data_IF_041564982761
#
_entry.id   IF_041564982761
#
_cell.length_a   1.000
_cell.length_b   1.000
_cell.length_c   1.000
_cell.angle_alpha   90.00
_cell.angle_beta   90.00
_cell.angle_gamma   90.00
#
_symmetry.space_group_name_H-M   'P 1'
#
loop_
_entity.id
_entity.type
_entity.pdbx_description
1 polymer ?
#
# COMPACT_ATOMS: atom_id res chain seq x y z
N UNK A 1 2.11 15.54 -13.23
CA UNK A 1 1.62 14.46 -14.34
C UNK A 1 1.57 15.46 -15.93
N UNK A 2 1.69 14.76 -17.00
CA UNK A 2 1.91 14.91 -18.35
C UNK A 2 1.78 13.33 -19.23
N UNK A 3 0.53 13.31 -20.14
CA UNK A 3 0.73 12.45 -20.13
C UNK A 3 0.68 10.99 -19.95
N UNK A 4 0.44 10.98 -18.62
CA UNK A 4 0.17 9.49 -17.80
C UNK A 4 -0.92 8.46 -18.11
N UNK A 5 -0.12 7.37 -18.66
CA UNK A 5 -1.16 6.87 -18.78
C UNK A 5 -0.76 5.15 -17.75
N UNK A 6 -1.57 4.89 -16.98
CA UNK A 6 -1.27 3.68 -15.97
C UNK A 6 -2.73 2.65 -16.01
N UNK A 7 -2.04 1.53 -16.15
CA UNK A 7 -3.14 0.51 -16.04
C UNK A 7 -2.95 -0.55 -14.97
N UNK A 8 -4.06 -0.96 -14.57
CA UNK A 8 -3.61 -1.78 -13.14
C UNK A 8 -4.53 -2.63 -13.21
N UNK A 9 -4.04 -4.13 -13.37
CA UNK A 9 -5.57 -5.21 -13.62
C UNK A 9 -5.82 -5.87 -11.99
N UNK A 10 -6.65 -6.44 -11.80
CA UNK A 10 -7.33 -7.13 -10.91
C UNK A 10 -6.06 -7.95 -9.98
N UNK A 11 -6.03 -8.55 -8.99
CA UNK A 11 -5.02 -9.02 -8.21
C UNK A 11 -3.67 -8.91 -8.40
N UNK A 12 -3.14 -7.18 -9.34
CA UNK A 12 -1.84 -7.39 -9.41
C UNK A 12 -1.27 -6.46 -7.94
N UNK A 13 -0.33 -6.59 -7.67
CA UNK A 13 0.82 -6.00 -6.65
C UNK A 13 1.30 -4.64 -7.76
N UNK A 14 1.02 -3.48 -7.71
CA UNK A 14 2.02 -2.70 -8.39
C UNK A 14 2.71 -1.89 -7.56
N UNK A 15 3.95 -1.70 -7.45
CA UNK A 15 4.90 -0.85 -6.92
C UNK A 15 4.69 0.48 -8.03
N UNK A 16 4.67 1.80 -7.51
CA UNK A 16 5.14 3.12 -7.95
C UNK A 16 6.65 3.90 -7.89
N UNK A 17 7.17 3.99 -8.29
CA UNK A 17 8.32 4.47 -7.63
C UNK A 17 8.87 6.15 -8.38
N UNK A 18 9.65 6.58 -7.73
CA UNK A 18 9.96 8.02 -9.05
C UNK A 18 10.80 8.53 -7.88
N UNK A 19 11.08 9.68 -8.31
CA UNK A 19 12.01 11.04 -7.45
C UNK A 19 10.88 11.65 -6.67
N UNK A 20 11.90 12.41 -5.71
CA UNK A 20 11.07 13.36 -4.60
C UNK A 20 10.44 14.22 -5.49
N UNK A 21 8.79 14.46 -5.11
CA UNK A 21 8.22 15.63 -6.21
C UNK A 21 8.00 14.89 -7.36
N UNK A 22 8.01 13.72 -7.97
CA UNK A 22 7.27 13.09 -9.35
C UNK A 22 6.09 12.90 -9.61
N UNK A 23 5.26 12.97 -8.22
CA UNK A 23 4.34 13.44 -7.47
C UNK A 23 3.03 11.63 -7.68
N UNK A 24 3.80 11.06 -6.89
CA UNK A 24 3.29 9.41 -6.53
C UNK A 24 2.27 9.83 -5.90
N UNK A 25 2.52 10.67 -4.70
CA UNK A 25 1.16 10.91 -3.44
C UNK A 25 0.08 11.89 -4.35
N UNK A 26 0.41 12.71 -5.11
CA UNK A 26 -0.61 13.20 -5.92
C UNK A 26 -1.59 11.87 -7.06
N UNK A 27 -1.17 11.04 -7.38
CA UNK A 27 -1.55 10.24 -8.09
C UNK A 27 -2.85 9.19 -6.93
N UNK A 28 -1.72 9.09 -6.12
CA UNK A 28 -2.71 8.09 -4.90
C UNK A 28 -3.79 8.94 -4.65
N UNK A 29 -3.80 10.40 -4.65
CA UNK A 29 -5.23 11.28 -3.97
C UNK A 29 -5.95 11.37 -5.45
N UNK A 30 -5.02 11.40 -6.42
CA UNK A 30 -6.21 11.11 -7.73
C UNK A 30 -6.99 9.86 -7.75
N UNK A 31 -6.31 8.70 -7.56
CA UNK A 31 -7.16 7.51 -7.09
C UNK A 31 -8.04 7.36 -6.39
N UNK A 32 -7.79 8.05 -5.33
CA UNK A 32 -8.64 8.19 -3.93
C UNK A 32 -9.84 9.05 -4.47
N UNK A 33 -10.37 9.64 -5.58
CA UNK A 33 -11.11 11.13 -5.57
C UNK A 33 -10.41 12.43 -4.98
N UNK A 34 -9.94 12.46 -3.98
CA UNK A 34 -9.61 13.58 -3.26
C UNK A 34 -8.76 14.40 -4.01
N UNK A 35 -8.31 14.49 -5.45
CA UNK A 35 -7.77 15.47 -6.28
C UNK A 35 -8.43 14.94 -7.53
N UNK A 36 -8.81 16.20 -8.18
CA UNK A 36 -8.97 15.77 -9.73
C UNK A 36 -7.93 16.29 -10.90
N UNK A 37 -8.00 15.11 -11.31
CA UNK A 37 -6.90 15.78 -13.35
C UNK A 37 -7.00 16.61 -14.00
N UNK A 38 -6.15 17.93 -13.93
CA UNK A 38 -6.28 18.98 -14.72
C UNK A 38 -6.69 18.49 -15.67
N UNK A 39 -6.38 17.23 -16.37
CA UNK A 39 -6.94 16.74 -17.84
C UNK A 39 -6.54 15.32 -17.72
N UNK A 40 -7.42 14.24 -18.38
CA UNK A 40 -7.78 13.23 -18.88
C UNK A 40 -8.64 12.74 -17.62
N UNK A 41 -9.16 11.08 -17.40
CA UNK A 41 -9.41 11.00 -16.67
C UNK A 41 -9.22 9.57 -15.53
N UNK A 42 -9.45 9.39 -14.37
CA UNK A 42 -8.93 8.29 -13.32
C UNK A 42 -9.96 7.47 -13.35
N UNK A 43 -10.05 5.98 -12.79
CA UNK A 43 -11.29 4.85 -13.15
C UNK A 43 -10.57 4.28 -12.57
N UNK A 44 -11.21 4.23 -11.60
CA UNK A 44 -10.81 2.76 -10.39
C UNK A 44 -12.05 2.12 -9.81
N UNK A 45 -11.65 0.75 -9.99
CA UNK A 45 -12.64 -0.23 -10.16
C UNK A 45 -13.90 -0.03 -11.09
N UNK A 46 -13.66 0.41 -12.40
CA UNK A 46 -14.77 0.68 -13.48
C UNK A 46 -15.68 2.14 -12.96
N UNK A 47 -15.30 2.75 -11.94
CA UNK A 47 -16.11 4.14 -11.82
C UNK A 47 -15.12 5.48 -11.85
N UNK A 48 -15.74 6.44 -12.17
CA UNK A 48 -14.90 7.73 -12.00
C UNK A 48 -14.13 7.50 -10.75
N UNK A 49 -12.92 8.06 -10.58
CA UNK A 49 -12.30 8.73 -9.16
C UNK A 49 -13.25 9.53 -8.68
N UNK A 50 -13.41 10.34 -9.13
CA UNK A 50 -14.47 11.47 -8.40
C UNK A 50 -15.63 11.11 -8.08
N UNK A 51 -16.64 10.10 -8.27
CA UNK A 51 -17.45 9.39 -7.40
C UNK A 51 -16.89 8.21 -6.45
N UNK A 52 -16.09 8.01 -6.36
CA UNK A 52 -15.32 6.89 -4.85
C UNK A 52 -15.75 7.55 -3.48
N UNK A 53 -16.13 8.92 -3.38
CA UNK A 53 -16.79 9.47 -2.13
C UNK A 53 -18.48 9.02 -1.84
N UNK A 54 -18.91 8.79 -3.25
CA UNK A 54 -20.14 8.11 -2.87
C UNK A 54 -20.55 6.94 -2.26
N UNK A 55 -21.84 6.92 -1.61
CA UNK A 55 -21.93 6.14 -0.71
C UNK A 55 -21.96 4.41 -1.44
N UNK A 56 -21.10 3.60 -1.02
CA UNK A 56 -20.72 2.54 -1.90
C UNK A 56 -19.06 2.09 -2.41
N UNK A 57 -19.07 3.03 -2.98
CA UNK A 57 -17.49 2.93 -3.79
C UNK A 57 -16.86 3.23 -2.31
N UNK A 58 -16.74 4.09 -1.80
CA UNK A 58 -15.28 4.45 -1.09
C UNK A 58 -15.22 2.85 0.28
N UNK A 59 -15.91 2.43 0.30
CA UNK A 59 -15.77 1.17 0.68
C UNK A 59 -15.48 0.26 0.31
N UNK A 60 -14.91 0.38 -1.36
CA UNK A 60 -14.47 -0.80 -2.30
C UNK A 60 -12.65 -0.53 -1.96
N UNK A 61 -12.20 0.62 -1.47
CA UNK A 61 -10.87 1.22 -1.63
C UNK A 61 -10.45 1.45 -0.11
N UNK A 62 -9.31 0.62 0.55
CA UNK A 62 -8.40 0.82 1.14
C UNK A 62 -7.24 1.18 1.52
N UNK A 63 -6.97 2.53 2.13
CA UNK A 63 -5.97 3.46 2.32
C UNK A 63 -5.09 2.99 3.62
N UNK A 64 -3.47 2.79 3.52
CA UNK A 64 -2.70 3.18 4.38
C UNK A 64 -1.57 4.20 4.15
N UNK A 65 -1.93 5.47 5.18
CA UNK A 65 -1.18 6.42 5.04
C UNK A 65 0.27 6.44 5.48
N UNK A 66 1.62 6.79 4.93
CA UNK A 66 2.74 6.80 5.53
C UNK A 66 3.52 6.74 6.98
N UNK A 67 2.26 7.66 7.73
CA UNK A 67 2.77 7.52 9.18
C UNK A 67 1.67 6.38 9.57
N UNK A 68 0.71 5.84 9.46
CA UNK A 68 -0.47 5.18 9.80
C UNK A 68 -1.68 5.98 9.93
N UNK A 69 -1.50 7.29 10.16
CA UNK A 69 -2.54 8.09 10.57
C UNK A 69 -3.35 7.77 11.62
N UNK A 70 -3.28 6.78 12.46
CA UNK A 70 -4.09 6.74 13.85
C UNK A 70 -4.37 8.15 14.56
N UNK A 71 -6.01 7.52 14.29
CA UNK A 71 -6.19 8.80 15.61
C UNK A 71 -5.91 8.76 17.44
N UNK A 72 -5.19 9.57 17.87
CA UNK A 72 -4.89 9.34 18.63
C UNK A 72 -5.43 9.47 20.21
N UNK A 73 -6.77 9.92 20.01
CA UNK A 73 -7.82 9.82 20.66
C UNK A 73 -8.35 8.45 21.09
N UNK A 74 -7.99 7.37 20.10
CA UNK A 74 -8.81 6.30 19.87
C UNK A 74 -8.29 5.16 20.24
N UNK A 75 -8.77 3.42 20.50
CA UNK A 75 -8.08 2.92 21.04
C UNK A 75 -7.80 2.70 19.92
N UNK A 76 -6.96 1.06 19.76
CA UNK A 76 -6.92 0.57 18.63
C UNK A 76 -7.82 -0.35 17.73
N UNK A 77 -8.39 -0.88 18.63
CA UNK A 77 -10.06 -1.04 18.24
C UNK A 77 -11.04 -0.58 17.86
N UNK A 78 -10.95 0.64 18.58
CA UNK A 78 -11.80 1.96 17.64
C UNK A 78 -11.24 2.64 16.45
N UNK A 79 -9.80 2.50 16.56
CA UNK A 79 -8.86 3.50 14.74
C UNK A 79 -9.70 2.04 13.84
N UNK A 80 -9.48 0.52 14.14
CA UNK A 80 -10.37 -0.26 12.89
C UNK A 80 -11.62 -0.06 13.15
N UNK A 81 -12.22 -0.04 13.65
CA UNK A 81 -13.22 0.03 13.75
C UNK A 81 -14.65 1.66 13.46
N UNK A 82 -13.71 2.29 13.21
CA UNK A 82 -13.70 3.32 12.73
C UNK A 82 -14.62 3.72 11.16
N UNK A 83 -13.99 3.29 10.31
CA UNK A 83 -15.06 3.02 9.03
C UNK A 83 -16.19 2.40 8.93
N UNK A 84 -16.68 1.58 9.56
CA UNK A 84 -17.41 0.99 9.86
C UNK A 84 -18.25 1.77 10.75
N UNK A 85 -18.06 2.40 11.67
CA UNK A 85 -19.34 3.21 12.14
C UNK A 85 -19.78 4.70 11.24
N UNK A 86 -18.83 5.27 10.95
CA UNK A 86 -19.09 5.93 10.11
C UNK A 86 -20.16 5.57 8.88
N UNK A 87 -20.16 4.27 8.53
CA UNK A 87 -20.69 3.83 7.35
C UNK A 87 -22.18 3.46 8.10
N UNK A 88 -22.44 3.00 9.35
CA UNK A 88 -23.58 3.28 10.05
C UNK A 88 -24.66 2.33 9.62
N UNK A 89 -24.17 1.08 9.06
CA UNK A 89 -24.88 -0.03 8.61
C UNK A 89 -25.17 -1.15 9.37
N UNK A 90 -24.15 -1.01 10.42
CA UNK A 90 -24.16 -2.49 11.43
C UNK A 90 -23.85 -2.12 12.70
N UNK A 91 -25.11 -3.06 13.64
CA UNK A 91 -24.99 -3.36 15.20
C UNK A 91 -23.59 -3.17 15.59
N UNK A 92 -23.80 -2.15 16.87
CA UNK A 92 -21.98 -1.29 17.54
C UNK A 92 -21.29 -2.88 17.41
N UNK A 93 -22.17 -3.80 18.28
CA UNK A 93 -21.76 -5.26 18.91
C UNK A 93 -20.90 -5.80 17.39
N UNK A 94 -21.34 -6.24 16.63
CA UNK A 94 -21.09 -6.35 15.06
C UNK A 94 -19.90 -5.84 14.49
N UNK A 95 -19.47 -4.40 14.71
CA UNK A 95 -18.81 -4.11 14.73
C UNK A 95 -17.65 -3.89 14.91
N UNK A 96 -18.05 -4.55 16.30
CA UNK A 96 -16.42 -4.47 17.12
C UNK A 96 -16.19 -5.76 17.11
N UNK A 97 -16.59 -6.82 16.54
CA UNK A 97 -16.71 -8.37 16.52
C UNK A 97 -15.65 -8.06 14.80
N UNK A 98 -16.30 -7.41 13.75
CA UNK A 98 -15.41 -7.73 12.67
C UNK A 98 -14.07 -6.47 12.86
N UNK A 99 -14.09 -5.06 13.39
CA UNK A 99 -12.71 -4.88 14.02
C UNK A 99 -12.11 -6.03 14.79
N UNK A 100 -12.30 -6.88 15.63
CA UNK A 100 -11.64 -7.94 16.58
C UNK A 100 -11.33 -9.07 15.30
N UNK A 101 -11.63 -9.14 14.25
CA UNK A 101 -11.01 -10.32 13.40
C UNK A 101 -9.77 -9.41 12.14
N UNK A 102 -9.82 -8.03 11.99
CA UNK A 102 -9.31 -7.51 11.33
C UNK A 102 -8.09 -6.95 12.33
N UNK A 103 -8.03 -6.87 13.31
CA UNK A 103 -6.88 -6.89 14.30
C UNK A 103 -5.96 -8.41 13.82
N UNK A 104 -6.66 -9.20 14.88
CA UNK A 104 -6.24 -10.50 14.81
C UNK A 104 -5.42 -11.15 13.08
N UNK A 105 -6.30 -10.48 12.01
CA UNK A 105 -6.25 -10.87 10.71
C UNK A 105 -4.71 -10.38 10.28
N UNK A 106 -4.06 -8.77 10.82
CA UNK A 106 -2.79 -8.63 11.17
C UNK A 106 -1.72 -9.06 11.63
N UNK A 107 -1.60 -10.00 12.22
CA UNK A 107 -1.11 -10.41 13.46
C UNK A 107 -1.16 -10.10 15.00
N UNK A 108 -1.80 -9.19 14.92
CA UNK A 108 -2.10 -8.71 16.65
C UNK A 108 -3.20 -9.34 17.47
N UNK A 109 -2.75 -9.31 18.80
CA UNK A 109 -3.27 -10.21 19.60
C UNK A 109 -4.41 -9.16 20.19
N UNK A 110 -5.53 -9.92 20.71
CA UNK A 110 -6.79 -9.02 21.36
C UNK A 110 -6.48 -8.22 22.62
N UNK A 111 -5.28 -8.82 23.11
CA UNK A 111 -4.85 -8.01 24.47
C UNK A 111 -4.35 -6.38 23.94
N UNK A 112 -4.10 -6.44 22.54
CA UNK A 112 -3.55 -4.74 21.67
C UNK A 112 -4.90 -4.02 22.08
N UNK A 113 -5.97 -4.62 21.58
CA UNK A 113 -7.48 -3.85 21.40
C UNK A 113 -7.83 -2.34 22.36
N UNK A 114 -7.18 -2.73 23.36
CA UNK A 114 -7.34 -1.36 24.31
C UNK A 114 -6.56 -0.74 24.46
N UNK A 115 -5.21 -0.61 23.86
CA UNK A 115 -4.13 0.47 24.00
C UNK A 115 -4.34 1.51 23.01
N UNK A 116 -3.57 2.62 23.25
CA UNK A 116 -3.55 3.78 22.76
C UNK A 116 -2.60 3.66 21.46
N UNK A 117 -2.39 4.46 20.69
CA UNK A 117 -1.87 4.31 19.61
C UNK A 117 -0.32 5.03 19.99
N UNK A 118 -0.28 5.46 21.11
CA UNK A 118 1.20 5.53 21.70
C UNK A 118 1.86 4.89 22.56
N UNK A 119 1.35 3.81 22.64
CA UNK A 119 2.04 2.40 23.42
C UNK A 119 1.81 1.54 22.20
N UNK A 120 2.02 2.00 21.09
CA UNK A 120 2.37 1.03 20.26
C UNK A 120 4.14 1.55 19.78
N UNK A 121 4.46 0.41 18.99
CA UNK A 121 5.79 -0.02 18.36
C UNK A 121 5.29 0.70 16.52
N UNK A 122 6.54 0.88 16.15
CA UNK A 122 6.09 1.57 14.45
C UNK A 122 5.49 0.48 13.87
N UNK A 123 5.66 -1.22 13.43
CA UNK A 123 5.64 -1.98 13.25
C UNK A 123 4.25 -2.58 13.93
N UNK A 124 3.52 -1.92 15.21
CA UNK A 124 2.08 -1.99 15.54
C UNK A 124 1.15 -1.16 14.70
N UNK A 125 1.58 -0.13 14.68
CA UNK A 125 0.89 0.80 14.04
C UNK A 125 0.76 1.05 12.66
N UNK A 126 1.65 -0.02 11.86
CA UNK A 126 1.87 -0.48 10.40
C UNK A 126 0.42 -1.24 10.67
N UNK A 127 0.24 -2.22 11.50
CA UNK A 127 -0.63 -3.38 11.44
C UNK A 127 -1.96 -3.04 11.53
N UNK A 128 -2.31 -2.30 12.97
CA UNK A 128 -3.18 -1.50 13.23
C UNK A 128 -3.77 -0.66 12.14
N UNK A 129 -3.04 0.36 11.29
CA UNK A 129 -3.54 0.97 9.85
C UNK A 129 -4.13 0.26 8.68
N UNK A 130 -2.98 -1.17 8.69
CA UNK A 130 -3.65 -2.14 7.95
C UNK A 130 -5.02 -2.96 8.20
N UNK A 131 -5.04 -3.18 9.37
CA UNK A 131 -6.16 -3.61 9.53
C UNK A 131 -7.45 -2.59 9.48
N UNK A 132 -7.25 -1.39 9.63
CA UNK A 132 -7.98 -0.08 9.52
C UNK A 132 -8.94 -0.17 7.47
N UNK A 133 -7.37 -0.20 7.44
CA UNK A 133 -7.79 -0.46 5.63
C UNK A 133 -8.53 -1.55 5.20
N UNK A 134 -8.33 -2.30 5.37
CA UNK A 134 -9.33 -3.99 5.33
C UNK A 134 -10.73 -4.11 5.93
N UNK A 135 -11.02 -3.32 6.57
CA UNK A 135 -12.05 -3.25 7.84
C UNK A 135 -13.59 -3.00 6.45
N UNK A 136 -13.42 -2.58 5.81
CA UNK A 136 -14.84 -2.76 4.94
C UNK A 136 -14.68 -3.95 3.28
N UNK A 137 -13.39 -4.40 3.42
CA UNK A 137 -13.23 -5.34 2.74
C UNK A 137 -13.46 -5.01 1.63
N UNK A 138 -11.99 -4.43 1.11
CA UNK A 138 -11.64 -3.75 0.18
C UNK A 138 -11.20 -4.54 -0.96
N UNK A 139 -11.17 -4.02 -2.53
CA UNK A 139 -11.16 -4.88 -3.95
C UNK A 139 -9.91 -4.05 -4.34
N UNK A 140 -9.41 -2.56 -3.65
CA UNK A 140 -8.02 -1.97 -3.89
C UNK A 140 -7.59 -1.49 -2.75
N UNK A 141 -6.42 -2.17 -2.22
CA UNK A 141 -5.61 -1.78 -1.18
C UNK A 141 -4.48 -0.46 -1.55
N UNK A 142 -4.42 0.68 -1.58
CA UNK A 142 -3.22 2.18 -1.36
C UNK A 142 -2.28 2.09 -0.56
N UNK A 143 -0.97 2.21 -0.51
CA UNK A 143 -0.57 1.75 0.18
C UNK A 143 1.01 3.02 0.37
N UNK A 144 1.12 3.98 1.05
CA UNK A 144 1.98 4.95 0.91
C UNK A 144 2.84 4.94 1.77
N UNK A 145 4.18 4.18 1.20
CA UNK A 145 5.25 3.90 2.25
C UNK A 145 5.07 3.01 3.47
N UNK A 146 4.56 2.02 2.89
CA UNK A 146 4.29 1.24 3.82
C UNK A 146 5.37 0.98 5.35
N UNK A 147 6.44 0.07 4.68
CA UNK A 147 7.61 0.10 5.46
C UNK A 147 8.34 0.95 6.18
N UNK A 148 8.25 2.10 5.40
CA UNK A 148 8.94 3.36 5.80
C UNK A 148 9.27 3.49 7.67
N UNK A 149 10.30 3.64 7.99
CA UNK A 149 10.47 4.23 9.42
C UNK A 149 10.70 2.79 10.59
N UNK A 150 9.92 1.71 9.82
CA UNK A 150 10.16 0.00 10.09
C UNK A 150 11.74 -0.30 10.35
N UNK A 151 12.28 -1.11 11.25
CA UNK A 151 13.37 -1.83 11.68
C UNK A 151 13.26 -2.90 10.74
N UNK A 152 14.37 -3.96 10.28
CA UNK A 152 14.47 -4.50 8.86
C UNK A 152 13.31 -5.53 9.70
N UNK A 153 13.68 -6.53 10.65
CA UNK A 153 12.74 -7.69 10.97
C UNK A 153 10.85 -7.14 10.60
N UNK A 154 11.05 -6.10 11.46
CA UNK A 154 9.73 -5.62 11.36
C UNK A 154 8.64 -4.97 9.49
N UNK A 155 9.82 -4.80 8.78
CA UNK A 155 9.41 -4.35 7.80
C UNK A 155 9.71 -5.52 6.64
N UNK A 156 10.39 -6.81 6.90
CA UNK A 156 9.88 -8.51 6.19
C UNK A 156 8.83 -8.54 7.00
N UNK A 157 8.26 -8.81 8.04
CA UNK A 157 7.66 -9.47 8.88
C UNK A 157 6.21 -8.50 8.67
N UNK A 158 6.51 -7.45 8.39
CA UNK A 158 5.36 -6.70 6.95
C UNK A 158 4.72 -6.80 5.81
N UNK A 159 5.86 -7.08 5.41
CA UNK A 159 5.89 -7.70 3.46
C UNK A 159 5.46 -8.93 3.85
N UNK A 160 5.60 -10.15 4.27
CA UNK A 160 5.07 -11.55 4.74
C UNK A 160 3.83 -11.59 4.93
N UNK A 161 3.22 -10.70 5.60
CA UNK A 161 1.87 -10.52 6.00
C UNK A 161 0.77 -9.75 4.91
N UNK A 162 1.29 -8.87 4.21
CA UNK A 162 1.07 -7.79 3.19
C UNK A 162 1.04 -8.89 2.25
N UNK A 163 2.09 -9.99 1.54
CA UNK A 163 1.93 -11.29 0.74
C UNK A 163 0.93 -12.24 0.78
N UNK A 164 0.39 -12.40 1.83
CA UNK A 164 -0.54 -13.89 2.42
C UNK A 164 -1.43 -13.15 2.01
N UNK A 165 -2.21 -11.68 2.61
CA UNK A 165 -3.17 -10.95 2.59
C UNK A 165 -3.87 -10.67 1.12
N UNK A 166 -2.81 -10.38 0.45
CA UNK A 166 -2.73 -10.18 -0.99
C UNK A 166 -3.45 -11.29 -1.68
N UNK A 167 -3.01 -12.79 -1.42
CA UNK A 167 -2.89 -14.16 -1.86
C UNK A 167 -4.58 -14.88 -1.68
N UNK A 168 -4.36 -14.61 -0.17
CA UNK A 168 -5.67 -15.00 0.33
C UNK A 168 -7.17 -14.18 0.33
N UNK A 169 -7.50 -12.78 -0.14
CA UNK A 169 -8.08 -11.91 0.12
C UNK A 169 -8.47 -11.72 -2.03
N UNK A 170 -7.19 -12.64 -2.57
CA UNK A 170 -7.52 -11.12 -3.86
C UNK A 170 -7.31 -9.83 -4.47
N UNK A 171 -6.68 -9.34 -3.16
CA UNK A 171 -6.54 -8.16 -3.20
C UNK A 171 -5.71 -7.17 -4.66
N UNK A 172 -5.95 -6.30 -5.03
CA UNK A 172 -5.56 -5.57 -5.80
C UNK A 172 -4.79 -4.28 -4.93
N UNK A 173 -3.19 -4.17 -5.39
CA UNK A 173 -2.37 -3.81 -4.32
C UNK A 173 -1.58 -2.30 -5.26
N UNK A 174 -1.82 -1.50 -4.64
CA UNK A 174 -1.06 -0.33 -5.12
C UNK A 174 -0.17 0.39 -4.44
N UNK A 175 1.25 0.00 -4.18
CA UNK A 175 2.42 0.92 -3.20
C UNK A 175 2.99 1.78 -3.88
N UNK A 176 3.50 3.07 -3.43
CA UNK A 176 4.34 3.88 -3.27
C UNK A 176 5.40 3.31 -2.33
N UNK A 177 6.28 3.64 -2.73
CA UNK A 177 7.63 3.31 -1.90
C UNK A 177 9.02 3.23 -2.85
N UNK A 178 10.20 3.64 -2.11
CA UNK A 178 11.22 3.98 -2.44
C UNK A 178 12.23 2.82 -1.79
N UNK A 179 12.07 1.66 -0.94
CA UNK A 179 12.36 0.52 -0.65
C UNK A 179 12.54 -0.66 -1.18
N UNK A 180 13.80 -1.15 -1.73
CA UNK A 180 14.22 -1.60 -3.08
C UNK A 180 13.64 -3.35 -2.37
N UNK A 181 13.98 -3.79 -1.17
CA UNK A 181 13.67 -4.94 -0.51
C UNK A 181 12.31 -5.06 -1.04
N UNK A 182 11.33 -4.09 -0.16
CA UNK A 182 9.52 -4.23 -0.46
C UNK A 182 9.60 -4.47 -1.96
N UNK A 183 9.96 -3.55 -2.70
CA UNK A 183 9.51 -3.75 -4.49
C UNK A 183 10.32 -5.11 -4.58
N UNK A 184 10.97 -5.47 -4.39
CA UNK A 184 11.96 -6.62 -4.87
C UNK A 184 10.91 -7.89 -4.20
N UNK A 185 10.59 -7.85 -3.19
CA UNK A 185 10.09 -8.84 -2.93
C UNK A 185 8.06 -9.11 -2.97
N UNK A 186 7.49 -8.15 -3.01
CA UNK A 186 6.47 -8.04 -3.32
C UNK A 186 5.87 -7.60 -4.79
N UNK A 187 6.29 -6.93 -5.36
CA UNK A 187 5.90 -6.69 -6.54
C UNK A 187 5.89 -7.39 -7.77
N UNK A 188 4.43 -7.64 -8.64
CA UNK A 188 4.13 -8.04 -9.56
C UNK A 188 4.72 -7.80 -10.91
N UNK A 189 4.59 -6.04 -10.47
CA UNK A 189 5.02 -4.88 -11.84
C UNK A 189 5.60 -3.86 -11.05
N UNK A 190 6.44 -2.87 -11.82
CA UNK A 190 6.98 -1.90 -10.96
C UNK A 190 6.56 -0.84 -12.24
N UNK A 191 5.66 0.20 -12.08
CA UNK A 191 5.55 1.68 -12.41
C UNK A 191 7.07 2.69 -12.11
N UNK A 192 7.65 3.05 -12.81
CA UNK A 192 8.40 4.40 -12.74
C UNK A 192 7.95 5.41 -12.86
N UNK A 193 7.81 6.07 -12.05
CA UNK A 193 7.33 7.78 -12.77
C UNK A 193 9.05 8.92 -12.31
N UNK A 194 9.00 9.46 -13.50
CA UNK A 194 9.70 10.07 -14.33
C UNK A 194 9.44 11.32 -15.46
N UNK A 195 10.05 12.22 -15.17
CA UNK A 195 9.75 13.43 -16.69
C UNK A 195 8.46 13.73 -16.45
N UNK A 196 7.67 13.61 -15.54
CA UNK A 196 6.07 13.89 -15.13
C UNK A 196 5.37 12.19 -15.59
N UNK A 197 5.78 11.63 -16.72
CA UNK A 197 5.07 10.19 -17.74
C UNK A 197 5.85 9.04 -16.43
N UNK A 198 4.73 8.44 -17.03
CA UNK A 198 5.20 6.70 -16.49
C UNK A 198 6.47 5.96 -17.56
N UNK A 199 7.73 6.12 -17.08
CA UNK A 199 8.71 5.99 -18.10
C UNK A 199 8.80 4.41 -18.42
N UNK A 200 9.03 3.33 -17.56
CA UNK A 200 8.49 2.33 -17.64
C UNK A 200 7.70 1.75 -16.29
N UNK A 201 7.07 0.08 -17.00
CA UNK A 201 6.15 -0.20 -16.73
C UNK A 201 5.90 -1.59 -16.79
N UNK A 202 6.97 -2.85 -16.10
CA UNK A 202 7.04 -3.87 -16.31
C UNK A 202 7.13 -4.71 -15.08
N UNK A 203 7.68 -6.10 -14.53
CA UNK A 203 8.56 -6.69 -13.84
C UNK A 203 9.58 -6.37 -13.52
N UNK A 204 10.10 -6.41 -12.07
CA UNK A 204 10.92 -5.95 -11.39
C UNK A 204 12.01 -5.80 -12.32
N UNK A 205 12.44 -7.21 -13.02
CA UNK A 205 13.79 -7.93 -13.52
C UNK A 205 14.01 -7.03 -14.56
N UNK A 206 12.64 -6.64 -15.44
CA UNK A 206 12.58 -5.81 -16.56
C UNK A 206 13.26 -4.68 -16.50
N UNK A 207 12.74 -3.68 -15.40
CA UNK A 207 12.56 -2.37 -14.99
C UNK A 207 13.77 -2.48 -14.57
N UNK A 208 15.14 -2.76 -13.87
CA UNK A 208 16.15 -2.97 -13.60
C UNK A 208 17.31 -2.80 -14.80
N UNK A 209 16.34 -3.47 -16.15
CA UNK A 209 17.14 -3.47 -17.52
C UNK A 209 17.34 -2.16 -17.83
N UNK A 210 16.07 -0.99 -17.68
CA UNK A 210 15.82 -0.27 -18.41
C UNK A 210 16.52 0.89 -18.55
N UNK A 211 16.69 0.94 -19.76
CA UNK A 211 17.91 2.50 -19.76
C UNK A 211 17.57 3.62 -19.86
N UNK A 212 17.26 4.00 -18.02
CA UNK A 212 16.99 5.29 -17.97
C UNK A 212 18.05 6.19 -16.68
N UNK A 213 18.34 7.55 -16.51
CA UNK A 213 19.00 7.98 -15.45
C UNK A 213 18.50 7.52 -14.24
N UNK A 214 17.07 8.00 -13.84
CA UNK A 214 16.42 8.11 -12.52
C UNK A 214 16.44 5.85 -12.77
N UNK A 215 16.51 5.20 -13.26
CA UNK A 215 16.34 3.76 -13.25
C UNK A 215 17.82 3.39 -13.07
N UNK A 216 19.03 3.89 -13.69
CA UNK A 216 20.04 3.39 -12.74
C UNK A 216 20.40 3.93 -11.57
N UNK A 217 20.29 5.14 -11.45
CA UNK A 217 20.30 5.82 -9.88
C UNK A 217 19.88 5.18 -8.96
N UNK A 218 18.56 4.89 -8.88
CA UNK A 218 17.35 3.88 -7.90
C UNK A 218 17.86 2.64 -8.04
N UNK A 219 17.85 1.40 -9.32
CA UNK A 219 17.97 0.47 -8.65
C UNK A 219 19.36 0.02 -8.86
N UNK A 220 20.42 0.33 -9.47
CA UNK A 220 21.51 -0.07 -9.63
C UNK A 220 22.82 1.23 -8.87
N UNK A 221 22.35 1.61 -8.04
CA UNK A 221 23.21 2.81 -7.36
C UNK A 221 23.22 1.65 -5.91
N UNK A 222 24.88 2.14 -4.87
CA UNK A 222 24.95 1.06 -4.19
C UNK A 222 23.99 0.58 -3.02
N UNK A 223 22.70 0.74 -2.91
CA UNK A 223 21.59 -0.17 -2.22
C UNK A 223 21.16 -0.88 -3.30
N UNK A 224 20.96 -0.74 -4.59
CA UNK A 224 20.76 -1.75 -5.43
C UNK A 224 20.94 -2.68 -5.95
N UNK A 225 22.73 -3.15 -5.54
CA UNK A 225 23.68 -4.31 -5.71
C UNK A 225 22.99 -5.13 -4.71
N UNK A 226 22.81 -5.01 -3.34
CA UNK A 226 22.31 -5.58 -2.37
C UNK A 226 21.09 -6.51 -2.56
N UNK A 227 19.81 -6.08 -2.94
CA UNK A 227 18.99 -6.20 -3.76
C UNK A 227 18.73 -6.92 -5.27
N UNK A 228 19.56 -6.35 -5.48
CA UNK A 228 19.80 -7.39 -7.18
C UNK A 228 20.38 -9.09 -6.53
N UNK A 229 21.20 -9.16 -5.46
CA UNK A 229 21.59 -10.81 -5.01
C UNK A 229 20.08 -11.21 -4.57
N UNK A 230 19.37 -10.73 -4.38
CA UNK A 230 18.07 -11.65 -3.94
C UNK A 230 17.21 -12.23 -5.04
N UNK A 231 17.42 -11.10 -6.23
CA UNK A 231 17.00 -11.82 -7.54
C UNK A 231 17.81 -13.03 -8.16
N UNK A 232 18.89 -13.34 -7.58
CA UNK A 232 19.97 -13.97 -8.36
C UNK A 232 20.62 -14.78 -7.30
N UNK A 233 19.53 -15.41 -6.21
CA UNK A 233 20.47 -16.50 -5.20
C UNK A 233 21.48 -17.01 -5.93
N UNK A 234 23.27 -17.17 -5.22
CA UNK A 234 24.01 -18.09 -5.97
C UNK A 234 23.68 -19.21 -5.92
N UNK A 235 24.10 -20.11 -7.43
CA UNK A 235 24.14 -21.11 -7.66
C UNK A 235 24.43 -22.16 -6.32
N UNK A 236 23.38 -22.93 -6.01
CA UNK A 236 23.93 -23.92 -4.54
C UNK A 236 25.57 -24.40 -4.63
N UNK A 237 26.07 -23.79 -3.46
CA UNK A 237 27.55 -24.16 -3.88
C UNK A 237 27.35 -25.60 -3.47
N UNK A 238 28.69 -25.47 -4.56
CA UNK A 238 29.43 -27.35 -4.57
C UNK A 238 30.57 -27.37 -2.71
#
# INVERSE_FOLDING_TARGET
HQDLDLQIARGELLSIVGGSGSGKTVLLRQMLGLETAARGTVTVLGHPASELGRAGAASRVGMLFQHGALFSAFTVLENIAFPLRELGTLPAALVRDVAMVKLQMVGLDARHAHKMPADLSGGMVKRVALARALVMDPQLLLLDEPTAGLDPDSADGFCELLQGLHRELGLTVVMVTHDLDTIFELSTRVAVVADKHVVVNAPPREVVGFEHPFVNDFFRGGRGHRAQALLHPPPDGV
#
